data_IF_185536068252
#
_entry.id   IF_185536068252
#
_cell.length_a   1.000
_cell.length_b   1.000
_cell.length_c   1.000
_cell.angle_alpha   90.00
_cell.angle_beta   90.00
_cell.angle_gamma   90.00
#
_symmetry.space_group_name_H-M   'P 1'
#
loop_
_entity.id
_entity.type
_entity.pdbx_description
1 polymer ?
#
# COMPACT_ATOMS: atom_id res chain seq x y z
N UNK A 1 -48.81 65.48 -48.28
CA UNK A 1 -47.65 64.48 -48.88
C UNK A 1 -47.84 63.15 -47.81
N UNK A 2 -48.48 62.12 -48.23
CA UNK A 2 -48.51 61.01 -49.74
C UNK A 2 -47.16 60.27 -48.50
N UNK A 3 -47.13 59.03 -48.29
CA UNK A 3 -47.89 57.83 -48.79
C UNK A 3 -47.71 57.11 -47.64
N UNK A 4 -48.82 56.13 -47.17
CA UNK A 4 -49.14 54.91 -47.48
C UNK A 4 -48.24 53.49 -47.01
N UNK A 5 -49.28 52.87 -46.98
CA UNK A 5 -48.54 51.19 -47.03
C UNK A 5 -47.69 50.49 -45.61
N UNK A 6 -48.61 49.45 -45.29
CA UNK A 6 -49.46 48.65 -45.83
C UNK A 6 -49.46 47.13 -44.71
N UNK A 7 -50.30 46.74 -44.77
CA UNK A 7 -50.37 44.86 -44.11
C UNK A 7 -49.58 44.28 -43.16
N UNK A 8 -50.49 43.88 -41.87
CA UNK A 8 -50.69 42.36 -41.58
C UNK A 8 -50.46 41.25 -41.92
N UNK A 9 -51.16 40.51 -40.98
CA UNK A 9 -50.89 38.99 -40.97
C UNK A 9 -49.75 38.17 -40.56
N UNK A 10 -50.02 37.44 -39.54
CA UNK A 10 -51.13 36.29 -38.95
C UNK A 10 -50.53 35.65 -37.99
N UNK A 11 -51.46 34.87 -36.77
CA UNK A 11 -51.50 33.84 -35.92
C UNK A 11 -50.57 32.50 -35.49
N UNK A 12 -50.85 32.93 -34.61
CA UNK A 12 -49.79 31.24 -34.09
C UNK A 12 -49.85 31.04 -32.86
N UNK A 13 -50.83 30.88 -32.00
CA UNK A 13 -50.77 29.83 -30.79
C UNK A 13 -50.14 28.59 -30.52
N UNK A 14 -49.11 28.26 -29.93
CA UNK A 14 -48.94 27.14 -29.38
C UNK A 14 -48.63 27.16 -27.63
N UNK A 15 -49.19 26.03 -27.36
CA UNK A 15 -48.70 25.59 -25.72
C UNK A 15 -47.65 24.90 -25.37
N UNK A 16 -47.26 24.99 -24.05
CA UNK A 16 -46.97 24.09 -23.19
C UNK A 16 -45.17 24.28 -23.52
N UNK A 17 -44.60 24.61 -22.89
CA UNK A 17 -43.46 23.58 -22.04
C UNK A 17 -43.36 24.45 -20.82
N UNK A 18 -43.63 23.46 -19.74
CA UNK A 18 -42.99 23.60 -18.42
C UNK A 18 -41.96 23.35 -18.27
N UNK A 19 -40.97 24.07 -18.49
CA UNK A 19 -39.10 23.91 -18.54
C UNK A 19 -39.19 23.51 -17.06
N UNK A 20 -38.11 22.73 -16.93
CA UNK A 20 -37.23 21.50 -16.28
C UNK A 20 -36.48 23.65 -15.21
N UNK A 21 -37.20 23.39 -14.43
CA UNK A 21 -36.10 24.56 -12.97
C UNK A 21 -34.72 23.58 -13.41
N UNK A 22 -33.85 23.81 -13.82
CA UNK A 22 -32.23 23.44 -13.13
C UNK A 22 -31.86 23.56 -12.14
N UNK A 23 -30.84 22.43 -11.44
CA UNK A 23 -30.71 22.68 -10.43
C UNK A 23 -29.55 23.58 -9.65
N UNK A 24 -29.64 23.65 -8.30
CA UNK A 24 -28.47 25.19 -7.60
C UNK A 24 -27.37 24.62 -8.29
N UNK A 25 -27.09 25.05 -7.90
CA UNK A 25 -25.70 25.62 -9.08
C UNK A 25 -24.58 25.09 -7.81
N UNK A 26 -23.99 23.85 -8.16
CA UNK A 26 -22.68 23.03 -7.41
C UNK A 26 -21.46 24.17 -8.33
N UNK A 27 -20.85 25.09 -7.44
CA UNK A 27 -19.74 25.74 -7.32
C UNK A 27 -18.64 24.80 -7.35
N UNK A 28 -17.83 24.18 -8.18
CA UNK A 28 -16.70 23.40 -8.75
C UNK A 28 -15.71 24.30 -8.67
N UNK A 29 -15.13 24.57 -6.81
CA UNK A 29 -13.90 25.32 -6.97
C UNK A 29 -13.88 25.45 -5.07
N UNK A 30 -13.01 24.78 -4.42
CA UNK A 30 -12.37 25.10 -3.20
C UNK A 30 -12.80 24.26 -2.37
N UNK A 31 -12.12 23.89 -1.56
CA UNK A 31 -12.25 22.80 -0.38
C UNK A 31 -12.51 21.66 -1.06
N UNK A 32 -12.11 20.57 -0.41
CA UNK A 32 -12.74 19.18 0.20
C UNK A 32 -13.09 19.04 0.99
N UNK A 33 -14.57 18.42 0.94
CA UNK A 33 -15.56 18.67 2.16
C UNK A 33 -14.71 18.00 3.44
N UNK A 34 -14.65 18.93 4.22
CA UNK A 34 -13.88 19.10 5.82
C UNK A 34 -14.20 17.78 6.15
N UNK A 35 -13.70 16.41 6.57
CA UNK A 35 -14.20 15.67 7.28
C UNK A 35 -13.78 15.60 9.21
N UNK A 36 -15.44 15.45 9.72
CA UNK A 36 -15.15 15.72 11.00
C UNK A 36 -14.54 14.60 11.46
N UNK A 37 -13.83 14.34 12.71
CA UNK A 37 -13.54 13.02 13.53
C UNK A 37 -14.43 12.06 14.10
N UNK A 38 -16.15 12.66 13.79
CA UNK A 38 -16.98 12.14 14.05
C UNK A 38 -17.16 11.61 12.85
N UNK A 39 -17.54 12.00 11.36
CA UNK A 39 -18.01 11.08 10.49
C UNK A 39 -17.14 10.10 10.13
N UNK A 40 -15.30 10.19 10.63
CA UNK A 40 -14.55 9.31 10.31
C UNK A 40 -14.90 8.49 11.03
N UNK A 41 -14.82 8.03 12.48
CA UNK A 41 -15.07 6.96 13.17
C UNK A 41 -16.15 6.38 12.95
N UNK A 42 -17.64 6.80 12.31
CA UNK A 42 -18.85 6.25 11.86
C UNK A 42 -18.65 5.23 10.86
N UNK A 43 -17.63 5.75 9.37
CA UNK A 43 -17.08 5.44 8.67
C UNK A 43 -16.27 3.67 8.72
N UNK A 44 -15.33 4.10 10.47
CA UNK A 44 -14.55 3.05 10.47
C UNK A 44 -15.56 1.86 11.58
N UNK A 45 -16.74 2.52 12.16
CA UNK A 45 -17.62 1.73 12.96
C UNK A 45 -18.36 0.81 11.92
N UNK A 46 -19.25 1.55 10.94
CA UNK A 46 -19.88 0.92 9.96
C UNK A 46 -19.10 -0.09 9.10
N UNK A 47 -17.82 -0.02 8.74
CA UNK A 47 -17.10 -1.16 7.80
C UNK A 47 -16.93 -1.94 8.74
N UNK A 48 -15.96 -2.09 9.92
CA UNK A 48 -15.99 -3.02 10.94
C UNK A 48 -17.90 -4.39 10.86
N UNK A 49 -18.94 -3.37 11.06
CA UNK A 49 -20.15 -4.14 11.40
C UNK A 49 -20.37 -4.85 9.95
N UNK A 50 -20.23 -4.03 8.91
CA UNK A 50 -20.68 -4.38 7.17
C UNK A 50 -19.55 -5.55 6.29
N UNK A 51 -18.43 -5.45 6.82
CA UNK A 51 -17.17 -6.28 6.23
C UNK A 51 -17.49 -8.01 6.57
N UNK A 52 -17.86 -8.37 7.60
CA UNK A 52 -18.23 -9.54 7.28
C UNK A 52 -19.08 -10.51 6.55
N UNK A 53 -20.40 -9.16 6.15
CA UNK A 53 -21.35 -9.49 4.98
C UNK A 53 -21.15 -9.10 3.74
N UNK A 54 -19.99 -8.96 3.35
CA UNK A 54 -19.14 -8.92 1.98
C UNK A 54 -18.86 -10.06 1.89
N UNK A 55 -19.40 -10.85 0.45
CA UNK A 55 -18.94 -12.10 -0.04
C UNK A 55 -19.96 -12.32 -1.23
N UNK A 56 -19.47 -13.30 -2.24
CA UNK A 56 -20.52 -13.89 -3.54
C UNK A 56 -21.67 -13.65 -2.74
N UNK A 57 -22.21 -14.84 -1.69
CA UNK A 57 -23.30 -15.30 -0.59
C UNK A 57 -23.32 -14.53 0.06
N UNK A 58 -23.05 -13.65 -0.12
CA UNK A 58 -23.61 -12.64 1.48
C UNK A 58 -24.23 -11.65 1.38
N UNK A 59 -24.49 -10.33 2.30
CA UNK A 59 -25.69 -9.51 1.68
C UNK A 59 -25.28 -8.72 0.79
N UNK A 60 -23.79 -8.34 1.19
CA UNK A 60 -22.89 -7.34 0.20
C UNK A 60 -22.08 -8.21 -0.97
N UNK A 61 -22.44 -8.01 -2.32
CA UNK A 61 -21.90 -8.75 -3.36
C UNK A 61 -20.15 -8.18 -3.50
N UNK A 62 -20.14 -6.93 -3.74
CA UNK A 62 -18.75 -6.55 -3.25
C UNK A 62 -18.62 -5.16 -2.55
N UNK A 63 -17.34 -4.62 -2.19
CA UNK A 63 -16.91 -3.74 -1.08
C UNK A 63 -17.67 -2.31 -1.69
N UNK A 64 -17.71 -2.13 -2.72
CA UNK A 64 -18.89 -0.88 -3.45
C UNK A 64 -20.02 -0.76 -2.90
N UNK A 65 -20.58 -1.71 -2.75
CA UNK A 65 -22.12 -1.88 -2.10
C UNK A 65 -22.08 -1.96 -0.56
N UNK A 66 -21.04 -2.10 0.10
CA UNK A 66 -20.72 -1.65 1.50
C UNK A 66 -20.95 -0.32 1.91
N UNK A 67 -20.05 0.57 0.77
CA UNK A 67 -19.59 1.88 1.17
C UNK A 67 -20.80 2.41 0.87
N UNK A 68 -21.72 2.23 -0.57
CA UNK A 68 -23.06 2.64 -0.59
C UNK A 68 -23.86 2.59 0.66
N UNK A 69 -24.24 1.57 1.42
CA UNK A 69 -24.84 1.26 2.56
C UNK A 69 -24.18 2.53 3.75
N UNK A 70 -22.76 2.76 3.55
CA UNK A 70 -22.24 3.28 4.33
C UNK A 70 -22.71 4.68 4.30
N UNK A 71 -22.87 5.47 2.88
CA UNK A 71 -23.06 6.59 2.58
C UNK A 71 -24.77 6.90 3.13
N UNK A 72 -25.30 6.00 2.78
CA UNK A 72 -26.94 6.13 3.22
C UNK A 72 -26.76 6.13 4.66
N UNK A 73 -26.56 5.46 5.16
CA UNK A 73 -26.22 5.01 7.20
C UNK A 73 -25.66 6.80 7.62
N UNK A 74 -24.99 7.51 6.71
CA UNK A 74 -24.15 8.64 7.27
C UNK A 74 -24.84 9.59 7.05
N UNK A 75 -25.51 9.96 6.34
CA UNK A 75 -26.65 11.14 5.46
C UNK A 75 -27.46 10.63 6.80
N UNK A 76 -28.02 9.78 7.13
CA UNK A 76 -29.26 9.29 8.11
C UNK A 76 -29.00 9.77 9.72
N UNK A 77 -27.70 8.98 9.76
CA UNK A 77 -27.26 9.36 11.75
C UNK A 77 -26.58 10.98 11.70
N UNK A 78 -25.70 11.75 10.55
CA UNK A 78 -25.11 13.27 11.06
C UNK A 78 -25.38 13.90 10.09
N UNK A 79 -26.55 13.58 9.35
CA UNK A 79 -27.40 14.28 7.79
C UNK A 79 -26.31 14.88 7.33
N UNK A 80 -25.11 14.19 7.16
CA UNK A 80 -24.28 14.53 5.95
C UNK A 80 -24.49 13.69 4.92
N UNK A 81 -24.51 14.24 3.42
CA UNK A 81 -24.81 13.37 1.87
C UNK A 81 -22.98 13.63 1.56
N UNK A 82 -22.53 12.46 1.99
CA UNK A 82 -21.11 12.15 0.82
C UNK A 82 -21.40 10.88 0.11
N UNK A 83 -21.29 11.32 -0.65
CA UNK A 83 -21.36 10.17 -2.15
C UNK A 83 -20.15 8.93 -1.38
N UNK A 84 -20.51 7.59 -1.85
CA UNK A 84 -19.82 6.30 -1.45
C UNK A 84 -18.14 5.97 -2.02
N UNK A 85 -17.87 6.75 -3.13
CA UNK A 85 -16.82 7.29 -3.52
C UNK A 85 -16.00 8.08 -2.50
N UNK A 86 -16.70 8.84 -2.10
CA UNK A 86 -15.67 9.80 -1.31
C UNK A 86 -15.45 9.32 0.32
N UNK A 87 -16.32 8.10 0.55
CA UNK A 87 -16.56 7.39 2.25
C UNK A 87 -15.48 6.59 1.83
N UNK A 88 -15.22 5.84 0.58
CA UNK A 88 -14.37 4.83 0.58
C UNK A 88 -12.92 5.56 0.69
N UNK A 89 -13.01 6.58 -0.37
CA UNK A 89 -11.60 7.32 -0.28
C UNK A 89 -11.01 7.47 0.89
N UNK A 90 -11.71 8.88 2.01
CA UNK A 90 -11.71 8.83 3.12
C UNK A 90 -11.20 7.68 4.05
N UNK A 91 -11.59 5.69 4.15
CA UNK A 91 -11.59 5.18 4.51
C UNK A 91 -9.68 4.46 4.05
N UNK A 92 -9.47 4.92 2.73
CA UNK A 92 -8.53 4.56 2.02
C UNK A 92 -7.09 5.24 3.08
N UNK A 93 -7.18 6.53 3.09
CA UNK A 93 -6.49 7.72 3.59
C UNK A 93 -6.52 7.38 4.65
N UNK A 94 -7.26 7.19 5.86
CA UNK A 94 -6.97 6.96 6.98
C UNK A 94 -5.93 5.54 7.61
N UNK A 95 -6.31 4.53 6.62
CA UNK A 95 -5.77 3.17 6.33
C UNK A 95 -4.31 3.70 6.12
N UNK A 96 -4.02 4.35 5.25
CA UNK A 96 -2.61 4.60 4.56
C UNK A 96 -1.67 5.74 5.95
N UNK A 97 -2.15 6.38 6.36
CA UNK A 97 -2.11 7.72 7.43
C UNK A 97 -1.98 6.74 8.85
N UNK A 98 -2.69 5.63 9.19
CA UNK A 98 -2.29 4.90 10.09
C UNK A 98 -0.94 4.34 10.21
N UNK A 99 -0.74 3.51 8.64
CA UNK A 99 0.49 3.29 8.49
C UNK A 99 1.57 4.05 8.43
N UNK A 100 1.83 4.74 8.02
CA UNK A 100 2.82 6.33 8.16
C UNK A 100 2.85 6.61 9.61
N UNK A 101 1.64 6.74 10.04
CA UNK A 101 2.30 6.96 11.50
C UNK A 101 2.55 6.09 11.97
N UNK A 102 2.54 4.65 12.19
CA UNK A 102 2.89 3.41 12.36
C UNK A 102 4.53 3.36 12.24
N UNK A 103 4.77 3.48 10.84
CA UNK A 103 6.16 3.73 10.66
C UNK A 103 7.07 4.47 11.34
N UNK A 104 6.80 5.57 11.65
CA UNK A 104 7.46 6.70 12.05
C UNK A 104 7.47 6.54 13.48
N UNK A 105 6.85 5.87 14.06
CA UNK A 105 7.15 5.42 15.74
C UNK A 105 8.04 3.58 15.70
N UNK A 106 7.76 3.59 14.84
CA UNK A 106 9.27 2.05 14.82
C UNK A 106 10.53 2.45 13.95
N UNK A 107 10.99 3.74 13.42
CA UNK A 107 11.83 4.38 12.99
C UNK A 107 12.63 4.82 14.78
N UNK A 108 13.88 4.59 14.73
CA UNK A 108 14.80 4.89 15.53
C UNK A 108 15.40 6.41 14.91
N UNK A 109 15.32 7.36 16.37
CA UNK A 109 15.65 8.34 16.49
C UNK A 109 14.27 9.72 15.61
N UNK A 110 12.84 8.79 15.06
CA UNK A 110 11.73 9.52 15.20
C UNK A 110 11.23 10.25 16.10
N UNK A 111 10.50 11.51 16.11
CA UNK A 111 9.63 11.73 17.55
C UNK A 111 8.17 11.35 17.43
N UNK A 112 7.61 10.49 18.80
CA UNK A 112 6.21 10.03 19.05
C UNK A 112 4.93 10.53 18.33
N UNK A 113 4.41 9.76 17.41
CA UNK A 113 3.33 10.13 16.83
C UNK A 113 2.02 10.08 17.08
N UNK A 114 1.00 10.19 17.62
CA UNK A 114 0.03 9.76 18.26
C UNK A 114 -0.75 9.13 16.75
N UNK A 115 -1.15 8.38 16.72
CA UNK A 115 -1.92 7.24 15.39
C UNK A 115 -3.13 7.71 16.01
N UNK A 116 -4.14 8.61 15.18
CA UNK A 116 -5.62 8.87 15.15
C UNK A 116 -6.55 7.30 14.55
N UNK A 117 -7.44 6.85 15.36
CA UNK A 117 -8.57 6.14 15.57
C UNK A 117 -7.75 4.79 15.13
N UNK A 118 -6.87 4.46 16.24
CA UNK A 118 -6.03 3.10 15.86
C UNK A 118 -6.45 1.86 16.55
N UNK A 119 -7.48 2.22 17.92
CA UNK A 119 -8.76 1.11 18.04
C UNK A 119 -9.42 0.78 17.15
N UNK A 120 -10.18 1.54 16.14
CA UNK A 120 -11.23 1.31 15.04
C UNK A 120 -10.34 0.21 14.19
N UNK A 121 -9.18 0.76 13.75
CA UNK A 121 -8.57 0.32 13.07
C UNK A 121 -8.21 -1.26 13.02
N UNK A 122 -7.80 -1.34 14.71
CA UNK A 122 -6.98 -2.41 15.39
C UNK A 122 -7.70 -3.57 15.31
N UNK A 123 -9.58 -3.13 15.53
CA UNK A 123 -10.93 -4.09 15.22
C UNK A 123 -11.07 -4.29 14.28
N UNK A 124 -10.96 -3.88 12.84
CA UNK A 124 -11.03 -3.79 11.25
C UNK A 124 -9.91 -4.73 11.22
N UNK A 125 -8.61 -4.96 11.63
CA UNK A 125 -7.78 -6.50 11.30
C UNK A 125 -7.99 -7.45 11.72
N UNK A 126 -8.69 -7.62 13.23
CA UNK A 126 -8.72 -8.59 13.83
C UNK A 126 -10.00 -9.61 12.90
N UNK A 127 -10.93 -8.90 12.17
CA UNK A 127 -11.93 -9.41 11.39
C UNK A 127 -11.57 -9.80 10.07
N UNK A 128 -10.28 -8.71 10.12
CA UNK A 128 -9.86 -9.79 8.28
C UNK A 128 -8.48 -10.63 8.20
N UNK A 129 -9.67 -11.98 8.29
CA UNK A 129 -9.00 -13.25 7.74
C UNK A 129 -8.79 -13.65 6.37
N UNK A 130 -8.10 -12.58 5.85
CA UNK A 130 -7.37 -12.41 4.56
C UNK A 130 -6.75 -13.95 3.74
N UNK A 131 -6.61 -14.59 4.70
CA UNK A 131 -5.35 -15.89 4.47
C UNK A 131 -6.32 -17.21 3.94
N UNK A 132 -7.87 -17.22 4.26
CA UNK A 132 -8.39 -18.38 3.52
C UNK A 132 -9.26 -18.04 2.83
N UNK A 133 -9.43 -18.60 1.06
CA UNK A 133 -10.66 -17.92 0.93
C UNK A 133 -11.64 -18.98 0.75
N UNK A 134 -13.28 -18.12 0.86
CA UNK A 134 -14.54 -19.05 1.16
C UNK A 134 -14.54 -20.20 0.53
N UNK A 135 -14.10 -20.10 -1.09
CA UNK A 135 -14.38 -20.80 -2.19
C UNK A 135 -12.99 -21.21 -2.83
N UNK A 136 -12.51 -22.24 -2.34
CA UNK A 136 -11.28 -23.18 -3.63
C UNK A 136 -11.79 -23.35 -4.88
N UNK A 137 -10.99 -23.10 -5.69
CA UNK A 137 -11.16 -24.33 -6.84
C UNK A 137 -10.01 -24.71 -7.05
N UNK A 138 -10.58 -25.82 -7.47
CA UNK A 138 -9.43 -27.50 -7.69
C UNK A 138 -9.38 -27.53 -8.77
N UNK A 139 -8.78 -28.32 -9.87
CA UNK A 139 -8.54 -28.97 -11.43
C UNK A 139 -9.98 -29.98 -11.49
N UNK A 140 -10.39 -30.64 -9.77
CA UNK A 140 -11.25 -31.19 -9.99
C UNK A 140 -12.22 -31.02 -9.13
N UNK A 141 -12.75 -29.78 -8.59
CA UNK A 141 -13.90 -29.07 -8.23
C UNK A 141 -14.05 -27.54 -7.62
N UNK A 142 -15.36 -27.52 -6.93
CA UNK A 142 -15.45 -26.38 -5.86
C UNK A 142 -15.64 -26.59 -4.60
N UNK A 143 -14.55 -26.50 -3.68
CA UNK A 143 -14.98 -26.80 -2.86
C UNK A 143 -15.28 -25.27 -1.66
N UNK A 144 -16.39 -25.20 -0.71
CA UNK A 144 -17.09 -24.20 -0.60
C UNK A 144 -16.78 -24.54 1.69
N UNK A 145 -16.27 -23.45 2.34
CA UNK A 145 -16.11 -23.48 3.55
C UNK A 145 -17.27 -23.65 4.24
N UNK A 146 -17.62 -24.08 5.59
CA UNK A 146 -19.19 -24.22 6.14
C UNK A 146 -18.83 -23.38 6.98
N UNK A 147 -20.05 -21.94 6.69
CA UNK A 147 -20.07 -21.02 7.57
C UNK A 147 -20.57 -21.31 8.77
N UNK A 148 -19.26 -21.11 10.23
CA UNK A 148 -19.59 -21.24 11.17
C UNK A 148 -21.16 -20.60 12.02
N UNK A 149 -21.98 -20.97 11.68
CA UNK A 149 -23.17 -20.28 12.08
C UNK A 149 -24.04 -21.35 12.26
N UNK A 150 -24.11 -22.96 11.92
CA UNK A 150 -25.28 -23.61 12.49
C UNK A 150 -24.41 -25.24 13.04
N UNK A 151 -24.28 -24.66 14.49
CA UNK A 151 -24.35 -25.94 15.55
C UNK A 151 -24.65 -24.99 16.91
N UNK A 152 -25.83 -24.93 17.78
CA UNK A 152 -26.36 -25.31 18.68
C UNK A 152 -26.58 -26.78 18.71
N UNK A 153 -26.40 -27.91 19.21
CA UNK A 153 -26.76 -28.66 20.17
C UNK A 153 -26.15 -30.05 20.65
N UNK A 154 -25.87 -30.22 21.85
CA UNK A 154 -25.60 -31.55 21.84
C UNK A 154 -24.27 -32.60 22.33
N UNK A 155 -23.46 -32.22 23.62
CA UNK A 155 -22.92 -33.29 24.63
C UNK A 155 -21.96 -34.05 24.44
N UNK A 156 -21.18 -34.07 25.35
CA UNK A 156 -19.83 -35.15 26.17
C UNK A 156 -18.73 -34.84 26.30
N UNK A 157 -18.27 -34.15 26.49
CA UNK A 157 -16.94 -34.43 27.76
C UNK A 157 -15.43 -36.07 27.26
N UNK A 158 -14.25 -35.68 27.87
CA UNK A 158 -12.96 -35.42 27.07
C UNK A 158 -12.34 -36.82 27.29
N UNK A 159 -10.84 -36.71 26.91
CA UNK A 159 -9.74 -36.21 27.35
C UNK A 159 -8.44 -35.28 26.48
N UNK A 160 -8.01 -34.92 27.36
CA UNK A 160 -6.40 -34.27 26.86
C UNK A 160 -5.63 -35.58 26.40
N UNK A 161 -4.09 -35.22 25.63
CA UNK A 161 -3.23 -34.35 26.15
C UNK A 161 -2.30 -33.69 25.34
N UNK A 162 -1.75 -31.87 25.05
CA UNK A 162 -0.53 -32.09 25.96
C UNK A 162 0.93 -32.47 24.92
N UNK A 163 1.68 -31.57 25.00
CA UNK A 163 3.22 -31.65 24.06
C UNK A 163 3.04 -31.29 22.58
N UNK A 164 4.34 -30.78 22.14
CA UNK A 164 5.24 -29.39 22.28
C UNK A 164 5.70 -29.40 20.80
N UNK A 165 6.53 -28.57 20.77
CA UNK A 165 7.45 -28.01 20.03
C UNK A 165 7.71 -29.08 18.87
N UNK A 166 8.06 -28.39 17.83
CA UNK A 166 9.13 -27.30 17.38
C UNK A 166 9.20 -27.94 15.60
N UNK A 167 9.77 -26.59 14.77
CA UNK A 167 10.70 -26.41 14.00
C UNK A 167 11.81 -27.57 13.22
N UNK A 168 12.35 -27.76 11.80
CA UNK A 168 13.16 -26.55 11.62
C UNK A 168 13.39 -27.43 9.54
N UNK A 169 13.55 -26.37 8.75
CA UNK A 169 14.44 -26.60 7.83
C UNK A 169 14.49 -27.33 7.41
N UNK A 170 14.78 -27.29 5.69
CA UNK A 170 15.64 -26.63 5.05
C UNK A 170 15.32 -26.36 3.53
N UNK A 171 15.49 -26.01 2.36
CA UNK A 171 15.97 -26.36 0.51
C UNK A 171 16.49 -27.33 0.46
N UNK A 172 16.22 -27.85 -0.57
CA UNK A 172 16.96 -28.17 -1.81
C UNK A 172 16.26 -28.49 -3.02
N UNK A 173 16.22 -28.22 -3.96
CA UNK A 173 17.18 -27.86 -5.34
C UNK A 173 17.49 -29.54 -5.60
N UNK A 174 16.86 -30.17 -6.54
CA UNK A 174 17.01 -30.93 -7.23
C UNK A 174 16.30 -30.93 -8.88
N UNK A 175 17.72 -31.09 -10.12
CA UNK A 175 17.24 -30.85 -11.62
C UNK A 175 16.37 -32.08 -12.16
N UNK A 176 15.43 -31.92 -12.75
CA UNK A 176 15.02 -32.68 -13.36
C UNK A 176 15.08 -31.78 -15.04
N UNK A 177 15.88 -31.61 -15.80
CA UNK A 177 16.32 -32.73 -17.47
C UNK A 177 14.78 -32.86 -17.85
N UNK A 178 13.87 -32.59 -19.18
CA UNK A 178 12.92 -33.15 -19.46
C UNK A 178 13.42 -32.92 -21.11
N UNK A 179 13.95 -33.32 -22.03
CA UNK A 179 13.51 -33.90 -23.03
C UNK A 179 13.30 -32.92 -24.47
N UNK A 180 13.32 -32.31 -25.62
CA UNK A 180 12.95 -32.86 -26.89
C UNK A 180 10.75 -33.11 -26.93
N UNK A 181 10.71 -32.02 -27.60
CA UNK A 181 9.33 -32.57 -28.30
C UNK A 181 9.43 -31.66 -29.39
N UNK A 182 10.23 -32.30 -30.70
CA UNK A 182 9.63 -31.34 -31.74
C UNK A 182 8.63 -31.55 -32.32
N UNK A 183 7.28 -30.47 -32.56
CA UNK A 183 5.96 -30.72 -32.87
C UNK A 183 6.55 -28.74 -33.43
N UNK A 184 6.65 -28.65 -35.08
CA UNK A 184 6.55 -28.11 -36.10
C UNK A 184 5.65 -26.97 -35.93
N UNK A 185 6.26 -25.80 -35.81
CA UNK A 185 5.61 -24.55 -35.30
C UNK A 185 5.64 -23.83 -36.62
N UNK A 186 4.64 -23.55 -37.36
CA UNK A 186 4.32 -22.74 -39.00
C UNK A 186 4.64 -21.44 -38.11
N UNK A 187 6.03 -21.03 -39.38
CA UNK A 187 6.37 -19.65 -39.32
C UNK A 187 5.17 -18.22 -39.10
N UNK A 188 4.37 -18.07 -38.17
CA UNK A 188 3.64 -17.04 -38.31
C UNK A 188 5.02 -15.92 -38.09
N UNK A 189 4.94 -15.17 -39.05
CA UNK A 189 5.72 -14.05 -38.88
C UNK A 189 5.27 -13.26 -38.05
N UNK A 190 6.18 -13.00 -37.19
CA UNK A 190 5.67 -12.23 -35.89
C UNK A 190 5.57 -10.86 -36.33
N UNK A 191 4.05 -10.48 -36.53
CA UNK A 191 3.61 -9.31 -37.13
C UNK A 191 4.88 -7.89 -36.37
N UNK A 192 5.03 -7.53 -37.27
CA UNK A 192 6.27 -5.84 -36.62
C UNK A 192 5.52 -5.13 -35.70
N UNK A 193 6.30 -4.86 -35.01
CA UNK A 193 6.00 -4.66 -33.35
C UNK A 193 5.28 -3.71 -33.11
N UNK A 194 4.21 -3.77 -32.85
CA UNK A 194 3.20 -2.74 -32.39
C UNK A 194 3.75 -1.74 -32.27
N UNK A 195 3.28 -0.45 -32.21
CA UNK A 195 3.92 0.90 -31.77
C UNK A 195 3.76 1.58 -30.76
N UNK A 196 2.76 0.76 -29.96
CA UNK A 196 2.26 0.47 -28.20
C UNK A 196 3.39 -0.31 -27.79
N UNK A 197 3.85 -1.50 -27.69
CA UNK A 197 5.24 -2.11 -27.63
C UNK A 197 6.38 -1.46 -27.50
N UNK A 198 6.94 -0.51 -28.34
CA UNK A 198 7.81 0.37 -28.42
C UNK A 198 7.72 0.83 -27.87
N UNK A 199 6.49 2.02 -27.47
CA UNK A 199 6.54 2.84 -26.24
C UNK A 199 6.53 2.38 -24.81
N UNK A 200 6.10 0.92 -24.82
CA UNK A 200 6.66 0.42 -23.34
C UNK A 200 7.84 -0.02 -23.06
N UNK A 201 8.60 -0.76 -24.33
CA UNK A 201 10.28 -1.18 -24.12
C UNK A 201 10.88 0.12 -23.60
N UNK A 202 10.41 1.70 -24.15
CA UNK A 202 10.80 3.04 -23.91
C UNK A 202 11.11 3.21 -22.62
N UNK A 203 9.41 3.13 -21.90
CA UNK A 203 9.10 2.90 -20.52
C UNK A 203 10.23 2.16 -19.66
N UNK A 204 10.22 1.57 -19.76
CA UNK A 204 10.83 0.08 -19.08
C UNK A 204 12.12 0.42 -19.14
N UNK A 205 13.04 1.13 -19.98
CA UNK A 205 14.26 1.36 -20.61
C UNK A 205 14.51 2.91 -19.65
N UNK A 206 13.50 3.76 -19.64
CA UNK A 206 13.84 4.62 -18.73
C UNK A 206 13.59 4.68 -16.85
N UNK A 207 13.16 3.52 -16.99
CA UNK A 207 12.54 3.00 -15.29
C UNK A 207 13.98 2.34 -15.37
N UNK A 208 14.40 1.43 -15.99
CA UNK A 208 15.64 1.03 -15.57
C UNK A 208 16.99 1.95 -15.29
N UNK A 209 17.05 2.96 -16.42
CA UNK A 209 18.10 3.92 -16.37
C UNK A 209 17.67 5.18 -14.86
N UNK A 210 16.53 5.33 -14.35
CA UNK A 210 16.43 6.30 -12.96
C UNK A 210 16.73 5.22 -12.04
N UNK A 211 16.34 3.85 -12.27
CA UNK A 211 16.76 3.20 -11.40
C UNK A 211 18.26 2.32 -10.72
N UNK A 212 19.02 2.68 -12.13
CA UNK A 212 20.27 2.53 -12.25
C UNK A 212 21.19 4.09 -11.46
N UNK A 213 20.33 5.08 -12.14
CA UNK A 213 21.08 6.01 -11.09
C UNK A 213 21.05 6.16 -9.60
N UNK A 214 19.72 6.33 -9.21
CA UNK A 214 19.36 6.34 -8.34
C UNK A 214 20.19 5.30 -7.08
N UNK A 215 20.68 3.67 -7.89
CA UNK A 215 21.52 3.04 -7.08
C UNK A 215 22.79 3.45 -6.89
N UNK A 216 23.60 4.34 -8.46
CA UNK A 216 25.02 4.76 -8.17
C UNK A 216 25.13 5.66 -7.24
N UNK A 217 24.14 6.33 -7.20
CA UNK A 217 24.12 7.35 -6.11
C UNK A 217 23.82 7.17 -5.22
N UNK A 218 23.25 5.79 -4.47
CA UNK A 218 23.36 5.35 -2.98
C UNK A 218 24.76 4.74 -2.65
N UNK A 219 25.37 3.85 -3.98
CA UNK A 219 26.87 3.20 -3.63
C UNK A 219 28.07 4.53 -3.77
N UNK A 220 28.00 5.72 -4.09
CA UNK A 220 28.76 6.51 -3.95
C UNK A 220 29.06 7.31 -2.87
N UNK A 221 27.71 7.24 -2.00
CA UNK A 221 27.47 7.73 -0.86
C UNK A 221 28.16 6.66 0.76
N UNK A 222 27.57 5.60 0.08
CA UNK A 222 28.62 4.37 0.97
C UNK A 222 30.14 4.56 0.92
N UNK A 223 30.57 4.39 -0.45
CA UNK A 223 31.69 4.28 -0.75
C UNK A 223 32.73 5.60 0.32
N UNK A 224 32.02 6.73 0.17
CA UNK A 224 32.09 7.83 0.87
C UNK A 224 32.51 7.81 2.10
N UNK A 225 31.04 7.38 2.61
CA UNK A 225 31.17 6.69 4.27
C UNK A 225 32.67 5.99 4.51
N UNK A 226 32.19 5.12 3.66
CA UNK A 226 33.58 3.59 4.18
C UNK A 226 34.68 4.42 3.82
N UNK A 227 35.10 5.07 3.43
CA UNK A 227 36.39 5.46 3.17
C UNK A 227 36.76 6.75 4.09
N UNK A 228 35.86 7.49 4.54
CA UNK A 228 36.10 8.19 6.20
C UNK A 228 36.36 7.27 6.97
N UNK A 229 35.37 6.09 6.68
CA UNK A 229 35.76 5.16 7.83
C UNK A 229 37.29 4.61 7.58
N UNK A 230 37.31 4.19 6.61
CA UNK A 230 38.56 3.19 6.39
C UNK A 230 40.15 4.77 6.83
N UNK A 231 40.00 5.94 6.48
CA UNK A 231 40.47 6.75 7.14
C UNK A 231 40.46 7.08 8.59
N UNK A 232 39.73 7.38 9.44
CA UNK A 232 39.66 7.09 10.93
C UNK A 232 40.53 5.97 11.20
N UNK A 233 40.30 4.27 10.55
CA UNK A 233 41.52 3.07 11.04
C UNK A 233 42.73 3.89 10.55
N UNK A 234 42.87 3.72 9.71
CA UNK A 234 44.62 4.53 9.22
C UNK A 234 44.77 5.09 10.26
N UNK A 235 44.43 6.24 10.58
CA UNK A 235 44.83 7.26 11.29
C UNK A 235 45.10 6.47 12.98
N UNK A 236 43.90 5.90 13.21
CA UNK A 236 44.31 5.36 14.37
C UNK A 236 45.36 4.26 14.45
N UNK A 237 45.48 3.54 13.41
CA UNK A 237 46.96 2.50 13.10
C UNK A 237 48.10 3.84 13.61
N UNK A 238 48.09 4.27 12.71
CA UNK A 238 49.25 5.50 12.80
C UNK A 238 50.01 6.12 14.15
N UNK A 239 48.72 6.37 14.95
CA UNK A 239 48.98 7.28 16.22
C UNK A 239 49.62 5.76 17.32
N UNK A 240 49.02 4.30 16.73
CA UNK A 240 49.35 3.78 17.81
C UNK A 240 50.82 3.47 17.36
N UNK A 241 51.17 3.73 15.83
CA UNK A 241 52.66 3.23 15.82
C UNK A 241 54.17 4.34 15.80
N UNK A 242 53.24 5.70 15.78
CA UNK A 242 53.84 6.80 16.69
C UNK A 242 54.53 6.46 17.91
N UNK A 243 52.87 6.24 18.75
CA UNK A 243 53.29 5.67 20.30
C UNK A 243 54.23 4.45 20.76
N UNK A 244 54.53 3.99 19.68
CA UNK A 244 55.33 2.85 19.91
C UNK A 244 56.56 3.46 19.79
N UNK A 245 57.29 3.76 18.75
CA UNK A 245 58.48 4.59 18.03
C UNK A 245 58.60 5.83 19.20
N UNK A 246 58.10 6.30 20.08
CA UNK A 246 58.30 7.21 20.66
C UNK A 246 58.41 6.60 22.09
N UNK A 247 57.97 5.60 22.53
CA UNK A 247 58.55 4.51 23.53
C UNK A 247 59.59 3.79 23.53
N UNK A 248 60.02 3.55 21.82
CA UNK A 248 61.33 3.12 22.01
C UNK A 248 62.36 3.98 21.91
N UNK A 249 62.17 5.38 21.24
CA UNK A 249 63.33 6.33 21.24
C UNK A 249 63.62 6.59 22.68
N UNK A 250 62.58 6.86 23.57
CA UNK A 250 62.89 7.19 25.12
C UNK A 250 62.99 5.52 25.79
N UNK A 251 63.08 4.34 25.01
CA UNK A 251 64.24 3.50 26.01
C UNK A 251 65.71 3.76 25.81
N UNK A 252 65.46 4.17 24.31
CA UNK A 252 66.64 4.34 23.90
C UNK A 252 67.65 5.28 24.64
N UNK A 253 67.01 6.26 24.54
CA UNK A 253 67.73 7.79 25.64
C UNK A 253 68.00 7.14 26.91
N UNK A 254 67.01 6.15 27.86
CA UNK A 254 67.00 5.76 29.10
C UNK A 254 68.54 5.43 29.05
N UNK A 255 68.50 4.03 27.85
CA UNK A 255 69.59 3.68 28.06
C UNK A 255 70.90 3.71 27.87
N UNK A 256 71.13 5.18 26.41
CA UNK A 256 72.28 5.99 26.37
C UNK A 256 72.59 6.62 27.61
N UNK A 257 71.63 7.21 29.18
CA UNK A 257 71.56 7.80 30.18
C UNK A 257 72.44 6.90 30.92
N UNK A 258 71.90 5.82 31.05
CA UNK A 258 72.70 5.21 31.78
C UNK A 258 74.07 4.32 31.42
N UNK A 259 74.69 4.72 30.16
CA UNK A 259 76.11 4.36 29.58
C UNK A 259 75.78 2.90 29.37
N UNK A 260 74.92 2.14 29.07
CA UNK A 260 74.77 1.21 28.60
C UNK A 260 74.53 0.70 26.89
N UNK A 261 75.71 1.23 26.57
CA UNK A 261 76.21 1.82 24.71
C UNK A 261 77.04 0.10 24.72
N UNK A 262 76.32 -0.85 24.73
CA UNK A 262 77.02 -1.81 23.55
C UNK A 262 78.43 -1.30 22.64
#
# INVERSE_FOLDING_TARGET
MIVCSRAENTAGSDAGERGLQPAPGVKRGGGAPEWTPGETKLILDYYYKYFPQVGPFKKFKNKKMLFKQVSQDLATVLGCHKMPQQCENRYKTVMRQKKKDSDNNNKSGASPCPVPFDDEMRKIQSIDDSLEPEVQRDSFGVTYKPSASSSADSSADPPSPLLESSSTATNSSESGDSTKGSAEVKKREFRASTSRMQQMQFFFDQMRAISAERMARREERENEKEKRRAERRAERTQERQERRKMHEDKLQLIREALGLRQ
#
